data_IF_461722892120
#
_entry.id   IF_461722892120
#
_cell.length_a   1.000
_cell.length_b   1.000
_cell.length_c   1.000
_cell.angle_alpha   90.00
_cell.angle_beta   90.00
_cell.angle_gamma   90.00
#
_symmetry.space_group_name_H-M   'P 1'
#
loop_
_entity.id
_entity.type
_entity.pdbx_description
1 polymer ?
#
# COMPACT_ATOMS: atom_id res chain seq x y z
N UNK A 1 29.46 20.44 7.04
CA UNK A 1 28.44 19.66 7.82
C UNK A 1 27.29 19.61 6.95
N UNK A 2 26.78 18.19 6.25
CA UNK A 2 26.02 18.06 5.07
C UNK A 2 24.60 17.47 5.66
N UNK A 3 23.86 18.57 5.35
CA UNK A 3 22.77 18.93 5.67
C UNK A 3 21.76 17.56 4.72
N UNK A 4 21.59 16.58 4.72
CA UNK A 4 21.16 15.16 3.57
C UNK A 4 19.53 15.59 3.79
N UNK A 5 19.40 16.14 2.66
CA UNK A 5 17.43 16.67 2.14
C UNK A 5 17.17 14.85 2.03
N UNK A 6 16.54 15.02 3.26
CA UNK A 6 14.96 13.82 2.82
C UNK A 6 14.47 14.00 1.41
N UNK A 7 14.83 12.88 0.59
CA UNK A 7 13.86 12.62 -0.67
C UNK A 7 12.04 11.79 -0.36
N UNK A 8 11.41 12.48 0.25
CA UNK A 8 10.26 11.94 0.16
C UNK A 8 9.47 11.62 -0.85
N UNK A 9 9.45 10.24 -1.57
CA UNK A 9 9.02 9.64 -2.57
C UNK A 9 7.73 9.15 -2.39
N UNK A 10 6.86 10.37 -2.10
CA UNK A 10 5.25 10.23 -2.56
C UNK A 10 4.85 9.49 -3.28
N UNK A 11 4.03 8.40 -3.24
CA UNK A 11 3.35 7.27 -4.43
C UNK A 11 1.99 7.58 -4.22
N UNK A 12 1.69 7.97 -5.70
CA UNK A 12 0.28 8.36 -6.16
C UNK A 12 -0.48 8.05 -5.35
N UNK A 13 -0.85 6.46 -4.44
CA UNK A 13 -1.80 6.48 -3.57
C UNK A 13 -2.36 7.14 -2.24
N UNK A 14 -0.96 7.97 -2.23
CA UNK A 14 -0.82 8.77 -0.91
C UNK A 14 -1.85 10.24 -0.79
N UNK A 15 -1.56 10.31 -2.18
CA UNK A 15 -2.08 11.67 -2.39
C UNK A 15 -3.86 11.70 -2.35
N UNK A 16 -3.70 10.32 -3.08
CA UNK A 16 -5.40 10.30 -3.15
C UNK A 16 -6.17 10.12 -2.02
N UNK A 17 -5.74 9.34 -0.95
CA UNK A 17 -6.07 9.74 0.53
C UNK A 17 -5.50 10.72 1.06
N UNK A 18 -4.33 11.71 1.14
CA UNK A 18 -4.62 12.84 1.15
C UNK A 18 -5.87 14.14 0.86
N UNK A 19 -6.39 13.32 -0.75
CA UNK A 19 -7.27 14.19 -1.02
C UNK A 19 -8.96 14.60 -0.47
N UNK A 20 -8.94 12.76 -0.59
CA UNK A 20 -10.20 12.47 0.37
C UNK A 20 -10.03 12.99 2.20
N UNK A 21 -8.76 12.93 2.54
CA UNK A 21 -8.54 13.82 4.29
C UNK A 21 -8.68 15.27 3.97
N UNK A 22 -8.53 15.92 3.40
CA UNK A 22 -7.95 17.59 2.97
C UNK A 22 -9.64 17.27 2.92
N UNK A 23 -10.69 16.93 2.22
CA UNK A 23 -12.16 17.19 1.80
C UNK A 23 -12.83 16.84 3.36
N UNK A 24 -12.58 15.80 3.98
CA UNK A 24 -13.27 15.85 5.63
C UNK A 24 -12.55 16.36 6.52
N UNK A 25 -11.42 17.64 6.42
CA UNK A 25 -11.21 18.34 7.33
C UNK A 25 -11.38 19.88 6.79
N UNK A 26 -11.94 20.20 5.59
CA UNK A 26 -12.69 21.18 5.00
C UNK A 26 -13.88 21.27 5.29
N UNK A 27 -14.42 19.97 5.20
CA UNK A 27 -16.28 20.10 5.75
C UNK A 27 -15.69 19.73 6.97
N UNK A 28 -15.16 19.57 7.99
CA UNK A 28 -15.34 19.20 9.18
C UNK A 28 -14.96 21.02 9.84
N UNK A 29 -14.17 21.60 9.45
CA UNK A 29 -13.91 23.30 9.45
C UNK A 29 -14.90 23.78 8.52
N UNK A 30 -15.87 23.28 7.57
CA UNK A 30 -17.29 24.31 7.43
C UNK A 30 -18.63 24.07 8.52
N UNK A 31 -18.02 22.68 8.91
CA UNK A 31 -19.14 22.50 10.11
C UNK A 31 -18.87 23.54 11.26
N UNK A 32 -17.22 23.80 11.59
CA UNK A 32 -17.10 24.99 12.61
C UNK A 32 -17.12 26.40 12.23
N UNK A 33 -17.10 26.49 11.36
CA UNK A 33 -17.50 27.95 10.48
C UNK A 33 -19.19 28.07 10.59
N UNK A 34 -19.95 27.34 10.54
CA UNK A 34 -21.11 27.80 10.70
C UNK A 34 -21.80 28.19 12.24
N UNK A 35 -20.47 28.39 13.36
CA UNK A 35 -21.00 29.09 14.63
C UNK A 35 -20.15 30.21 14.33
N UNK A 36 -19.37 30.43 13.58
CA UNK A 36 -18.56 31.62 13.71
C UNK A 36 -19.10 32.72 12.44
N UNK A 37 -20.01 32.35 11.49
CA UNK A 37 -19.91 33.30 10.83
C UNK A 37 -21.63 33.89 10.85
N UNK A 38 -22.17 33.93 12.28
CA UNK A 38 -23.38 34.97 12.54
C UNK A 38 -23.09 35.87 13.28
N UNK A 39 -21.83 36.51 13.53
CA UNK A 39 -21.55 37.56 14.03
C UNK A 39 -20.77 38.85 13.42
N UNK A 40 -20.72 38.85 11.99
CA UNK A 40 -20.03 39.76 11.51
C UNK A 40 -21.54 40.61 10.75
N UNK A 41 -21.75 41.51 10.08
CA UNK A 41 -22.34 42.26 9.39
C UNK A 41 -20.99 42.60 8.42
N UNK A 42 -21.63 41.52 6.93
CA UNK A 42 -20.14 42.43 5.87
C UNK A 42 -20.71 43.38 5.08
N UNK A 43 -20.47 44.63 5.03
CA UNK A 43 -20.40 45.49 4.54
C UNK A 43 -18.94 45.91 2.73
N UNK A 44 -19.25 44.50 2.34
CA UNK A 44 -18.61 44.66 1.05
C UNK A 44 -19.36 44.42 0.13
N UNK A 45 -19.46 45.95 -0.68
CA UNK A 45 -19.81 46.47 -2.06
C UNK A 45 -19.40 45.54 -3.35
N UNK A 46 -20.30 45.16 -4.39
CA UNK A 46 -19.75 44.94 -5.25
C UNK A 46 -19.34 42.99 -6.26
N UNK A 47 -19.79 42.46 -5.41
CA UNK A 47 -20.00 40.96 -6.36
C UNK A 47 -21.30 40.06 -6.50
N UNK A 48 -22.54 40.97 -6.86
CA UNK A 48 -23.59 39.64 -7.04
C UNK A 48 -22.87 38.14 -7.61
N UNK A 49 -23.51 37.29 -6.68
CA UNK A 49 -23.22 35.99 -6.85
C UNK A 49 -21.57 35.52 -6.40
N UNK A 50 -21.43 35.75 -5.53
CA UNK A 50 -19.85 35.15 -5.07
C UNK A 50 -20.19 34.25 -4.41
N UNK A 51 -19.60 32.86 -4.04
CA UNK A 51 -19.99 31.39 -3.82
C UNK A 51 -20.13 30.91 -2.73
N UNK A 52 -19.65 32.67 -1.22
CA UNK A 52 -19.64 32.37 -0.09
C UNK A 52 -18.88 34.11 -0.06
N UNK A 53 -19.38 34.92 1.22
CA UNK A 53 -19.63 35.89 1.87
C UNK A 53 -17.90 35.84 2.82
N UNK A 54 -17.05 36.92 2.44
CA UNK A 54 -15.59 37.06 2.77
C UNK A 54 -15.59 38.25 3.92
N UNK A 55 -14.26 38.14 4.77
CA UNK A 55 -14.28 39.09 5.87
C UNK A 55 -13.91 40.00 5.18
N UNK A 56 -14.56 41.61 5.74
CA UNK A 56 -14.74 42.66 5.04
C UNK A 56 -12.78 43.33 4.89
N UNK A 57 -12.77 42.95 5.27
CA UNK A 57 -10.76 43.04 4.81
C UNK A 57 -10.26 42.11 3.61
N UNK A 58 -11.32 41.36 3.30
CA UNK A 58 -11.05 40.24 2.12
C UNK A 58 -11.37 41.21 0.98
N UNK A 59 -11.00 40.88 -0.16
CA UNK A 59 -11.58 41.57 -1.98
C UNK A 59 -12.16 39.74 -2.37
N UNK A 60 -12.67 39.57 -3.26
CA UNK A 60 -12.73 38.83 -4.23
C UNK A 60 -12.36 39.77 -5.23
N UNK A 61 -11.34 38.63 -6.48
CA UNK A 61 -10.47 39.39 -6.97
C UNK A 61 -10.53 38.03 -8.51
N UNK A 62 -9.95 38.06 -9.36
CA UNK A 62 -9.52 37.28 -10.60
C UNK A 62 -8.25 37.19 -10.12
N UNK A 63 -7.32 35.93 -11.14
CA UNK A 63 -6.01 35.39 -11.57
C UNK A 63 -5.63 36.66 -12.28
N UNK A 64 -6.25 37.22 -13.27
CA UNK A 64 -5.41 38.00 -14.06
C UNK A 64 -5.28 39.58 -13.72
N UNK A 65 -5.60 39.72 -12.38
CA UNK A 65 -5.38 41.15 -11.74
C UNK A 65 -4.21 40.54 -10.47
N UNK A 66 -3.68 39.32 -10.21
CA UNK A 66 -2.78 39.12 -9.67
C UNK A 66 -1.97 38.53 -10.58
N UNK A 67 -2.06 37.86 -11.67
CA UNK A 67 -0.76 37.19 -12.11
C UNK A 67 -0.84 37.29 -13.83
N UNK A 68 0.13 37.09 -14.23
CA UNK A 68 0.87 37.04 -15.86
C UNK A 68 0.24 35.76 -16.05
N UNK A 69 -0.93 35.58 -16.73
CA UNK A 69 -0.75 33.93 -17.71
C UNK A 69 -0.61 33.88 -18.83
N UNK A 70 0.37 33.13 -18.86
CA UNK A 70 0.69 32.18 -20.25
C UNK A 70 0.90 31.31 -20.63
N UNK A 71 1.08 30.85 -22.15
CA UNK A 71 1.56 29.10 -22.30
C UNK A 71 2.35 29.54 -23.40
N UNK A 72 3.04 28.05 -23.83
CA UNK A 72 3.57 28.43 -25.29
C UNK A 72 2.39 28.50 -26.43
N UNK A 73 3.47 29.54 -26.99
CA UNK A 73 2.70 30.33 -28.23
C UNK A 73 2.45 28.96 -29.27
N UNK A 74 1.46 28.89 -30.09
CA UNK A 74 1.33 27.55 -31.19
C UNK A 74 2.49 27.31 -32.08
N UNK A 75 3.00 29.25 -32.27
CA UNK A 75 4.34 28.94 -33.53
C UNK A 75 5.59 28.81 -32.68
N UNK A 76 5.53 28.83 -31.74
CA UNK A 76 7.10 28.38 -30.78
C UNK A 76 6.91 27.05 -30.52
N UNK A 77 5.72 26.00 -30.65
CA UNK A 77 5.51 24.89 -30.59
C UNK A 77 5.81 24.29 -31.86
N UNK A 78 5.01 24.47 -33.45
CA UNK A 78 5.40 24.39 -34.20
C UNK A 78 6.90 24.36 -35.08
N UNK A 79 7.19 25.39 -34.75
CA UNK A 79 8.06 25.96 -35.80
C UNK A 79 10.16 25.93 -35.13
N UNK A 80 9.30 26.17 -33.72
CA UNK A 80 10.88 26.37 -32.55
C UNK A 80 10.87 25.03 -31.94
N UNK A 81 10.06 24.62 -31.21
CA UNK A 81 10.17 22.94 -30.44
C UNK A 81 9.83 21.96 -31.14
N UNK A 82 10.33 21.62 -32.57
CA UNK A 82 10.41 20.67 -32.84
C UNK A 82 11.45 19.47 -32.43
N UNK A 83 11.30 18.14 -33.39
CA UNK A 83 11.90 16.80 -32.64
C UNK A 83 13.38 16.79 -33.35
N UNK A 84 14.29 18.41 -33.89
CA UNK A 84 15.38 18.05 -34.15
C UNK A 84 16.01 19.57 -32.91
N UNK A 85 15.10 20.19 -32.10
CA UNK A 85 15.73 20.95 -31.26
C UNK A 85 15.71 20.57 -30.18
N UNK A 86 15.28 19.86 -29.97
CA UNK A 86 14.95 18.81 -28.58
C UNK A 86 15.64 17.33 -28.69
N UNK A 87 17.02 18.01 -27.19
CA UNK A 87 17.10 16.33 -27.02
C UNK A 87 17.26 16.63 -25.60
N UNK A 88 17.76 14.87 -24.41
CA UNK A 88 18.18 15.19 -23.90
C UNK A 88 19.68 15.85 -23.18
N UNK A 89 20.32 15.99 -23.80
CA UNK A 89 21.61 16.69 -24.05
C UNK A 89 21.40 18.22 -23.89
N UNK A 90 20.55 18.83 -24.18
CA UNK A 90 20.43 20.14 -24.25
C UNK A 90 20.57 20.34 -22.77
N UNK A 91 20.84 22.23 -22.57
CA UNK A 91 20.79 22.64 -21.80
C UNK A 91 19.65 22.95 -20.71
N UNK A 92 18.21 23.52 -20.89
CA UNK A 92 17.32 23.87 -20.60
C UNK A 92 15.84 23.02 -20.74
N UNK A 93 16.22 22.59 -19.74
CA UNK A 93 14.73 20.96 -19.83
C UNK A 93 13.88 21.96 -19.91
N UNK A 94 12.04 20.95 -20.82
CA UNK A 94 11.48 20.96 -20.94
C UNK A 94 10.22 20.90 -19.56
N UNK A 95 9.20 21.55 -19.36
CA UNK A 95 8.40 20.98 -18.23
C UNK A 95 7.65 20.96 -19.51
N UNK A 96 7.04 19.71 -18.66
CA UNK A 96 5.38 18.93 -19.54
C UNK A 96 4.10 19.15 -18.51
N UNK A 97 2.99 18.71 -18.64
CA UNK A 97 1.99 18.23 -17.90
C UNK A 97 2.38 16.89 -16.91
N UNK A 98 3.31 16.26 -17.10
CA UNK A 98 3.78 15.14 -16.35
C UNK A 98 4.72 16.03 -15.52
N UNK A 99 4.99 16.93 -15.10
CA UNK A 99 6.61 17.38 -14.25
C UNK A 99 5.18 18.36 -13.05
N UNK A 100 3.69 18.48 -13.68
CA UNK A 100 3.02 19.31 -12.85
C UNK A 100 1.92 18.11 -12.26
N UNK A 101 1.96 18.21 -10.70
CA UNK A 101 0.85 17.34 -9.86
C UNK A 101 0.32 18.20 -9.31
N UNK A 102 -0.78 17.80 -8.82
CA UNK A 102 -1.51 18.80 -7.49
C UNK A 102 -0.54 19.15 -6.54
N UNK A 103 -0.10 20.19 -6.58
CA UNK A 103 0.44 20.42 -4.69
C UNK A 103 2.22 20.47 -5.72
N UNK A 104 2.49 19.78 -6.43
CA UNK A 104 3.82 19.55 -5.99
C UNK A 104 4.64 19.16 -7.47
N UNK A 105 5.84 19.88 -7.94
CA UNK A 105 6.44 19.82 -8.84
C UNK A 105 7.24 18.71 -9.04
N UNK A 106 7.37 17.99 -10.44
CA UNK A 106 8.26 16.73 -10.79
C UNK A 106 9.09 16.84 -11.11
N UNK A 107 10.85 16.89 -10.81
CA UNK A 107 11.67 17.45 -11.64
C UNK A 107 12.35 16.46 -12.69
N UNK A 108 11.88 15.30 -12.99
CA UNK A 108 12.28 14.47 -13.65
C UNK A 108 11.99 15.19 -15.18
N UNK A 109 13.13 15.52 -16.28
CA UNK A 109 12.63 15.88 -17.03
C UNK A 109 13.35 15.11 -17.86
N UNK A 110 13.07 14.70 -19.37
CA UNK A 110 13.49 13.87 -19.90
C UNK A 110 13.88 14.32 -21.76
N UNK A 111 13.54 15.70 -21.49
CA UNK A 111 13.85 16.51 -23.10
C UNK A 111 14.27 17.81 -22.28
N UNK A 112 14.65 18.40 -23.73
CA UNK A 112 15.30 20.05 -22.95
C UNK A 112 15.73 20.28 -24.43
N UNK A 113 15.98 21.76 -24.08
CA UNK A 113 16.51 23.02 -25.61
C UNK A 113 17.82 23.49 -25.29
N UNK A 114 18.25 24.07 -26.35
CA UNK A 114 19.23 24.81 -26.29
C UNK A 114 19.10 25.89 -25.53
N UNK A 115 19.65 26.60 -25.02
CA UNK A 115 20.07 28.07 -23.66
C UNK A 115 19.86 28.86 -25.11
N UNK A 116 20.64 28.66 -26.07
CA UNK A 116 19.96 29.75 -27.18
C UNK A 116 18.60 30.47 -27.80
N UNK A 117 17.95 28.86 -27.90
CA UNK A 117 16.93 29.02 -28.40
C UNK A 117 15.62 29.27 -27.25
N UNK A 118 16.23 28.84 -25.91
CA UNK A 118 15.23 29.23 -24.40
C UNK A 118 15.42 30.65 -24.21
N UNK A 119 16.44 31.33 -24.96
CA UNK A 119 16.98 32.86 -25.08
C UNK A 119 15.65 33.62 -25.83
N UNK A 120 15.56 33.18 -26.58
CA UNK A 120 14.77 33.63 -28.15
C UNK A 120 13.27 33.41 -27.82
N UNK A 121 12.90 32.67 -26.81
CA UNK A 121 11.42 32.30 -25.69
C UNK A 121 11.45 32.92 -24.86
N UNK A 122 11.49 33.94 -24.49
CA UNK A 122 11.68 34.53 -23.26
C UNK A 122 10.41 34.24 -22.52
N UNK A 123 9.20 34.61 -23.71
CA UNK A 123 8.34 34.46 -22.36
C UNK A 123 7.71 33.38 -21.82
N UNK A 124 7.83 32.27 -22.83
CA UNK A 124 7.60 30.74 -22.49
C UNK A 124 8.80 30.01 -22.06
N UNK A 125 10.21 30.98 -21.03
CA UNK A 125 10.73 30.61 -20.34
C UNK A 125 10.17 30.45 -18.67
N UNK A 126 10.96 29.48 -18.17
CA UNK A 126 10.60 29.45 -16.41
C UNK A 126 11.85 29.94 -15.46
N UNK A 127 11.93 30.97 -14.91
CA UNK A 127 13.29 31.84 -14.51
C UNK A 127 12.76 32.06 -13.23
N UNK A 128 11.64 31.97 -13.13
CA UNK A 128 11.21 32.75 -11.74
C UNK A 128 10.42 32.15 -11.09
N UNK A 129 10.15 31.77 -9.51
CA UNK A 129 8.78 31.05 -8.92
C UNK A 129 7.31 31.55 -9.46
N UNK A 130 6.51 30.63 -9.76
CA UNK A 130 4.97 30.75 -10.69
C UNK A 130 4.54 29.86 -10.29
N UNK A 131 3.61 29.98 -10.37
CA UNK A 131 2.66 28.59 -10.58
C UNK A 131 2.30 28.08 -11.83
N UNK A 132 2.28 26.55 -12.30
CA UNK A 132 1.77 25.97 -13.20
C UNK A 132 0.97 25.23 -12.95
N UNK A 133 0.01 25.49 -13.96
CA UNK A 133 -1.29 24.79 -14.31
C UNK A 133 -1.15 24.07 -15.74
N UNK A 134 -1.78 22.48 -15.43
CA UNK A 134 -2.01 21.71 -16.32
C UNK A 134 -3.59 22.13 -17.01
N UNK A 135 -3.49 22.50 -18.59
CA UNK A 135 -5.02 23.44 -19.16
C UNK A 135 -5.30 22.05 -20.25
N UNK A 136 -4.78 21.24 -20.41
CA UNK A 136 -5.25 20.01 -21.36
C UNK A 136 -4.82 18.68 -21.03
N UNK A 137 -5.57 17.63 -20.62
CA UNK A 137 -5.45 16.76 -20.74
C UNK A 137 -5.79 16.20 -19.15
N UNK A 138 -5.56 14.41 -19.32
CA UNK A 138 -6.21 14.07 -18.15
C UNK A 138 -5.76 14.74 -16.15
N UNK A 139 -4.84 15.72 -16.48
CA UNK A 139 -4.60 16.02 -15.41
C UNK A 139 -4.93 17.65 -15.18
N UNK A 140 -6.16 18.16 -16.21
CA UNK A 140 -6.64 19.01 -16.28
C UNK A 140 -6.91 19.84 -14.98
N UNK A 141 -5.98 21.04 -14.40
CA UNK A 141 -6.41 21.81 -13.15
C UNK A 141 -5.74 21.45 -12.56
N UNK A 142 -4.43 20.29 -12.39
CA UNK A 142 -3.08 20.36 -11.84
C UNK A 142 -2.57 21.07 -11.71
N UNK A 143 -1.83 21.98 -10.24
CA UNK A 143 -1.51 23.28 -10.24
C UNK A 143 -0.34 22.36 -9.24
N UNK A 144 0.71 22.96 -9.36
CA UNK A 144 1.97 23.28 -8.63
C UNK A 144 2.75 24.56 -8.54
N UNK A 145 3.92 24.97 -7.82
CA UNK A 145 4.82 26.15 -7.64
C UNK A 145 6.11 25.39 -8.23
N UNK A 146 6.46 26.29 -9.59
CA UNK A 146 7.56 25.77 -10.17
C UNK A 146 8.75 26.75 -8.85
N UNK A 147 9.60 25.37 -9.11
CA UNK A 147 10.65 26.04 -7.50
C UNK A 147 11.79 26.90 -8.33
N UNK A 148 12.27 27.31 -9.59
CA UNK A 148 12.77 28.17 -9.89
C UNK A 148 14.41 27.75 -9.54
N UNK A 149 14.81 26.48 -9.53
CA UNK A 149 16.19 26.35 -9.16
C UNK A 149 17.17 26.22 -10.42
N UNK A 150 16.40 26.10 -11.37
CA UNK A 150 17.78 25.98 -12.93
C UNK A 150 16.66 27.24 -13.85
N UNK A 151 16.75 27.54 -15.18
CA UNK A 151 15.89 27.90 -16.11
C UNK A 151 15.42 26.73 -16.90
N UNK A 152 13.95 26.63 -16.88
CA UNK A 152 13.55 25.41 -17.42
C UNK A 152 12.31 26.65 -19.03
N UNK A 153 11.73 25.41 -19.73
CA UNK A 153 11.03 25.97 -20.92
C UNK A 153 9.48 25.50 -20.81
N UNK A 154 8.66 26.17 -21.02
CA UNK A 154 7.01 25.29 -21.03
C UNK A 154 6.89 24.62 -22.59
N UNK A 155 6.81 23.40 -22.20
CA UNK A 155 6.08 22.45 -23.28
C UNK A 155 4.61 22.92 -23.25
N UNK A 156 4.20 22.37 -24.74
CA UNK A 156 2.16 22.57 -24.74
C UNK A 156 1.56 21.88 -23.32
N UNK A 157 0.32 21.97 -23.36
CA UNK A 157 -0.67 21.61 -21.88
C UNK A 157 -0.73 22.24 -20.73
N UNK A 158 0.63 23.26 -20.24
CA UNK A 158 1.24 23.70 -19.27
C UNK A 158 0.72 25.16 -19.37
N UNK A 159 0.40 26.21 -18.42
CA UNK A 159 0.44 27.36 -18.30
C UNK A 159 1.06 27.80 -16.70
N UNK A 160 2.11 29.12 -17.52
CA UNK A 160 2.55 29.67 -16.99
C UNK A 160 1.65 30.98 -15.84
N UNK A 161 1.74 31.14 -14.73
CA UNK A 161 0.57 31.87 -13.91
C UNK A 161 1.92 32.64 -12.93
N UNK A 162 2.31 33.55 -13.39
CA UNK A 162 3.43 34.35 -12.93
C UNK A 162 3.33 35.48 -11.97
N UNK A 163 3.68 36.58 -10.46
CA UNK A 163 2.86 36.69 -10.23
C UNK A 163 3.38 38.38 -10.71
N UNK A 164 2.22 39.53 -10.41
CA UNK A 164 3.05 40.65 -10.70
C UNK A 164 3.42 41.25 -9.80
N UNK A 165 3.37 40.61 -8.41
CA UNK A 165 4.05 41.66 -6.96
C UNK A 165 3.94 40.46 -5.91
N UNK A 166 4.80 41.28 -5.03
CA UNK A 166 5.01 40.19 -4.00
C UNK A 166 3.40 40.48 -2.92
N UNK A 167 3.01 40.60 -3.17
CA UNK A 167 1.81 40.76 -2.24
C UNK A 167 0.71 39.67 -2.63
N UNK A 168 0.62 39.04 -3.09
CA UNK A 168 0.10 37.44 -3.21
C UNK A 168 1.16 36.42 -2.78
N UNK A 169 1.19 35.69 -2.08
CA UNK A 169 1.73 34.54 -1.30
C UNK A 169 1.33 33.35 -2.36
N UNK A 170 2.26 32.95 -3.19
CA UNK A 170 2.41 31.64 -4.22
C UNK A 170 1.75 30.30 -3.60
N UNK A 171 2.03 29.96 -2.35
CA UNK A 171 1.11 28.94 -1.50
C UNK A 171 0.07 29.13 -0.98
N UNK A 172 -0.81 30.16 -0.75
CA UNK A 172 -2.12 30.41 -0.77
C UNK A 172 -2.92 30.22 -2.22
N UNK A 173 -2.37 30.90 -2.62
CA UNK A 173 -3.04 30.78 -4.48
C UNK A 173 -2.86 29.46 -4.86
N UNK A 174 -1.79 28.59 -4.65
CA UNK A 174 -1.66 27.31 -4.90
C UNK A 174 -3.04 26.36 -3.89
N UNK A 175 -2.48 26.92 -2.49
CA UNK A 175 -3.74 25.97 -1.78
C UNK A 175 -5.36 26.06 -1.91
N UNK A 176 -5.68 27.62 -2.58
CA UNK A 176 -6.80 28.15 -2.97
C UNK A 176 -7.32 27.29 -4.42
N UNK A 177 -6.33 27.02 -5.26
CA UNK A 177 -6.56 26.39 -6.64
C UNK A 177 -7.19 24.79 -6.47
N UNK A 178 -6.03 23.99 -5.17
CA UNK A 178 -6.12 23.12 -4.91
C UNK A 178 -7.69 22.87 -3.62
N UNK A 179 -8.07 23.70 -3.57
CA UNK A 179 -9.23 23.53 -2.85
C UNK A 179 -10.34 23.11 -3.15
N UNK A 180 -11.44 22.67 -3.15
CA UNK A 180 -12.88 22.41 -3.79
C UNK A 180 -13.19 23.33 -4.76
N UNK A 181 -13.23 24.64 -3.66
CA UNK A 181 -13.57 25.90 -4.43
C UNK A 181 -13.14 26.11 -5.63
N UNK A 182 -11.87 26.30 -5.55
CA UNK A 182 -10.81 26.31 -6.92
C UNK A 182 -11.09 25.30 -7.88
N UNK A 183 -10.83 23.79 -7.15
CA UNK A 183 -11.46 23.06 -8.40
C UNK A 183 -12.95 23.55 -9.15
N UNK A 184 -13.83 23.13 -8.23
CA UNK A 184 -15.27 23.67 -8.90
C UNK A 184 -15.08 25.25 -9.96
N UNK A 185 -14.26 26.15 -9.57
CA UNK A 185 -13.86 27.32 -10.86
C UNK A 185 -13.11 26.54 -12.03
N UNK A 186 -12.48 25.51 -11.27
CA UNK A 186 -11.65 24.94 -12.90
C UNK A 186 -12.66 24.10 -13.57
N UNK A 187 -13.42 23.18 -12.61
CA UNK A 187 -14.27 22.37 -13.76
C UNK A 187 -15.41 23.20 -14.32
N UNK A 188 -16.37 24.09 -13.71
CA UNK A 188 -17.24 25.18 -14.45
C UNK A 188 -16.66 25.73 -15.22
N UNK A 189 -15.17 26.22 -15.96
CA UNK A 189 -15.06 26.79 -16.98
C UNK A 189 -14.21 25.90 -18.12
N UNK A 190 -14.30 24.61 -17.70
CA UNK A 190 -13.61 23.40 -18.85
C UNK A 190 -14.73 23.62 -19.63
N UNK A 191 -13.57 22.81 -21.02
CA UNK A 191 -15.05 23.03 -22.47
C UNK A 191 -14.88 21.88 -22.67
N UNK A 192 -15.91 20.68 -23.18
CA UNK A 192 -16.06 19.74 -23.37
C UNK A 192 -16.19 18.39 -22.86
N UNK A 193 -16.93 17.31 -22.48
CA UNK A 193 -16.55 16.08 -21.74
C UNK A 193 -15.44 14.82 -22.45
N UNK A 194 -15.61 15.05 -23.69
CA UNK A 194 -14.70 13.94 -24.18
C UNK A 194 -13.17 14.81 -24.12
N UNK A 195 -12.78 15.28 -24.71
CA UNK A 195 -10.98 15.71 -23.79
C UNK A 195 -11.28 17.56 -23.15
N UNK A 196 -11.35 17.34 -22.13
CA UNK A 196 -11.05 18.54 -20.98
C UNK A 196 -10.09 19.81 -21.63
N UNK A 197 -10.73 21.03 -21.54
CA UNK A 197 -9.62 21.95 -21.99
C UNK A 197 -9.92 23.02 -21.49
N UNK A 198 -8.90 23.64 -20.85
CA UNK A 198 -9.28 25.70 -20.27
C UNK A 198 -8.82 26.17 -21.51
N UNK A 199 -9.04 27.67 -21.46
CA UNK A 199 -8.64 28.73 -22.35
C UNK A 199 -7.49 29.53 -21.68
N UNK A 200 -6.39 30.19 -21.91
CA UNK A 200 -5.79 31.41 -21.06
C UNK A 200 -7.15 32.51 -20.56
N UNK A 201 -7.59 32.40 -21.22
CA UNK A 201 -9.01 33.41 -20.63
C UNK A 201 -9.75 33.25 -19.91
N UNK A 202 -10.40 31.58 -19.78
CA UNK A 202 -11.10 31.04 -18.99
C UNK A 202 -10.19 30.53 -17.56
N UNK A 203 -8.87 30.36 -17.72
CA UNK A 203 -7.93 30.84 -16.41
C UNK A 203 -7.83 31.99 -15.71
N UNK A 204 -7.24 32.80 -16.88
CA UNK A 204 -7.13 34.39 -15.79
C UNK A 204 -8.70 34.72 -15.30
N UNK A 205 -9.92 33.92 -15.75
CA UNK A 205 -11.39 34.70 -15.22
C UNK A 205 -11.70 34.12 -13.73
N UNK A 206 -10.74 32.63 -13.63
CA UNK A 206 -10.90 31.89 -11.95
C UNK A 206 -10.77 33.32 -10.97
N UNK A 207 -12.27 33.09 -10.13
CA UNK A 207 -12.02 33.69 -9.05
C UNK A 207 -11.21 33.77 -7.87
N UNK A 208 -10.93 34.12 -7.34
CA UNK A 208 -9.98 34.28 -5.74
C UNK A 208 -10.40 34.85 -4.83
N UNK A 209 -10.39 34.15 -3.53
CA UNK A 209 -10.90 35.19 -2.28
C UNK A 209 -9.39 35.98 -2.04
N UNK A 210 -9.66 37.31 -1.52
CA UNK A 210 -7.90 37.44 -1.48
C UNK A 210 -7.80 37.97 -0.27
N UNK A 211 -7.09 37.71 0.86
CA UNK A 211 -6.91 38.15 2.63
C UNK A 211 -5.45 39.26 2.30
N UNK A 212 -5.54 40.33 3.02
CA UNK A 212 -4.28 40.95 3.28
C UNK A 212 -3.15 40.05 3.71
N UNK A 213 -1.76 40.20 2.84
CA UNK A 213 -0.73 39.93 2.90
C UNK A 213 -0.59 38.48 4.37
N UNK A 214 -0.80 39.69 5.22
CA UNK A 214 -0.10 39.03 6.55
C UNK A 214 -1.22 37.80 6.80
N UNK A 215 -2.29 37.78 6.21
CA UNK A 215 -3.42 36.91 6.45
C UNK A 215 -3.14 35.58 6.12
N UNK A 216 -2.76 35.65 4.51
CA UNK A 216 -2.57 35.02 3.54
C UNK A 216 -1.26 34.28 3.92
N UNK A 217 -0.30 34.67 5.02
CA UNK A 217 0.75 33.66 5.80
C UNK A 217 0.38 32.99 6.76
N UNK A 218 -0.70 33.61 7.41
CA UNK A 218 -1.14 32.86 9.05
C UNK A 218 -2.02 31.34 8.33
N UNK A 219 -2.94 31.85 6.85
CA UNK A 219 -3.47 30.74 6.24
C UNK A 219 -2.68 29.15 5.96
N UNK A 220 -1.61 29.74 4.97
CA UNK A 220 -0.59 28.81 5.15
C UNK A 220 0.33 28.33 6.01
N UNK A 221 0.62 29.14 6.92
CA UNK A 221 1.53 28.20 8.30
C UNK A 221 0.85 26.89 8.99
N UNK A 222 -1.03 27.70 8.88
CA UNK A 222 -2.51 26.61 9.60
C UNK A 222 -2.00 25.88 8.72
N UNK A 223 -2.40 25.52 7.61
CA UNK A 223 -2.43 24.53 6.31
C UNK A 223 -0.95 23.80 6.52
N UNK A 224 0.14 24.33 6.60
CA UNK A 224 1.23 23.55 6.34
C UNK A 224 1.26 22.80 7.88
N UNK A 225 0.67 23.51 9.23
CA UNK A 225 1.18 22.26 10.05
C UNK A 225 0.10 21.74 10.05
N UNK A 226 -1.02 21.57 9.62
CA UNK A 226 -1.85 20.88 9.59
C UNK A 226 -1.56 19.27 8.84
N UNK A 227 -1.15 19.66 7.56
CA UNK A 227 -0.08 18.50 6.83
C UNK A 227 0.89 17.62 7.61
N UNK A 228 1.75 18.73 8.24
CA UNK A 228 2.63 17.95 9.37
C UNK A 228 2.34 16.72 9.82
N UNK A 229 1.14 17.30 10.79
CA UNK A 229 0.45 16.83 11.77
C UNK A 229 0.04 14.98 10.91
N UNK A 230 -0.69 15.26 9.62
CA UNK A 230 -1.53 14.16 9.15
C UNK A 230 -0.46 13.52 8.30
N UNK A 231 1.35 13.89 8.28
CA UNK A 231 2.49 13.04 7.89
C UNK A 231 2.56 12.25 9.00
N UNK A 232 2.96 13.14 10.02
CA UNK A 232 3.11 12.45 11.60
C UNK A 232 2.39 11.56 12.33
N UNK A 233 1.16 11.42 11.92
CA UNK A 233 0.09 10.18 12.33
C UNK A 233 -0.23 8.81 11.02
N UNK A 234 0.37 9.30 9.70
CA UNK A 234 1.04 8.51 8.61
C UNK A 234 1.83 7.76 8.81
N UNK A 235 2.98 8.67 9.35
CA UNK A 235 4.12 7.58 9.96
C UNK A 235 3.80 6.64 11.23
N UNK A 236 3.23 7.17 11.87
CA UNK A 236 3.12 6.29 13.57
C UNK A 236 2.18 5.01 13.00
N UNK A 237 1.34 5.50 12.27
CA UNK A 237 0.60 4.36 11.74
C UNK A 237 1.42 3.28 11.40
N UNK A 238 1.91 3.57 9.89
CA UNK A 238 2.96 2.54 9.96
C UNK A 238 4.01 1.86 10.23
N UNK A 239 4.75 2.63 11.47
CA UNK A 239 5.80 2.04 12.45
C UNK A 239 4.81 1.64 13.33
N UNK A 240 3.75 1.30 13.71
CA UNK A 240 2.71 0.97 14.44
C UNK A 240 2.17 -0.80 13.71
N UNK A 241 2.37 -0.77 12.52
CA UNK A 241 1.66 -2.08 11.86
C UNK A 241 3.38 -2.50 11.83
N UNK A 242 4.26 -2.20 11.56
CA UNK A 242 5.44 -2.59 11.64
C UNK A 242 5.58 -3.45 13.16
N UNK A 243 5.75 -2.27 14.02
CA UNK A 243 5.45 -3.15 15.52
C UNK A 243 4.98 -4.32 15.64
N UNK A 244 3.47 -4.53 15.21
CA UNK A 244 2.63 -5.47 15.21
C UNK A 244 2.88 -6.59 14.11
N UNK A 245 3.60 -6.79 13.16
CA UNK A 245 4.31 -8.17 12.30
C UNK A 245 5.36 -8.33 13.31
N UNK A 246 6.47 -7.59 13.51
CA UNK A 246 7.74 -8.03 14.09
C UNK A 246 6.96 -8.67 15.52
N UNK A 247 6.18 -8.42 16.53
CA UNK A 247 5.50 -9.10 17.56
C UNK A 247 4.85 -10.31 17.44
N UNK A 248 4.03 -10.47 16.33
CA UNK A 248 3.71 -12.03 15.74
C UNK A 248 4.49 -12.76 15.69
N UNK A 249 5.75 -12.26 15.29
CA UNK A 249 7.41 -13.09 14.23
C UNK A 249 7.79 -12.97 15.94
N UNK A 250 7.87 -12.72 16.74
CA UNK A 250 8.18 -12.64 17.60
C UNK A 250 7.57 -13.97 18.82
N UNK A 251 6.74 -13.55 18.76
CA UNK A 251 5.67 -14.48 19.84
C UNK A 251 5.92 -15.92 18.99
N UNK A 252 5.11 -16.04 17.67
CA UNK A 252 6.01 -17.34 17.17
C UNK A 252 7.09 -18.02 17.30
N UNK A 253 8.71 -17.10 17.35
CA UNK A 253 9.64 -17.37 17.78
C UNK A 253 9.91 -18.02 19.78
N UNK A 254 9.11 -17.68 20.47
CA UNK A 254 8.95 -17.71 21.71
C UNK A 254 7.99 -19.32 21.74
N UNK A 255 7.19 -18.89 20.90
CA UNK A 255 6.41 -20.29 20.96
C UNK A 255 6.86 -21.88 20.91
N UNK A 256 7.94 -21.45 19.40
CA UNK A 256 8.68 -22.74 19.27
C UNK A 256 10.06 -23.09 20.30
N UNK A 257 10.11 -21.99 20.59
CA UNK A 257 11.51 -22.67 21.61
C UNK A 257 11.23 -22.74 22.90
N UNK A 258 9.76 -22.88 23.02
CA UNK A 258 9.16 -23.28 24.44
C UNK A 258 9.18 -21.99 25.75
N UNK A 259 9.12 -21.08 24.93
CA UNK A 259 9.27 -19.70 25.82
C UNK A 259 8.02 -19.02 26.09
N UNK A 260 6.82 -19.37 25.05
CA UNK A 260 5.81 -19.00 25.15
C UNK A 260 5.10 -19.08 26.74
N UNK A 261 5.00 -19.99 27.23
CA UNK A 261 4.33 -20.75 28.48
C UNK A 261 5.33 -21.10 29.40
N UNK A 262 5.04 -21.04 31.28
CA UNK A 262 5.70 -21.70 31.43
C UNK A 262 5.61 -23.42 30.80
N UNK A 263 6.58 -24.03 31.38
CA UNK A 263 6.89 -25.56 31.62
C UNK A 263 6.25 -25.77 32.75
N UNK A 264 4.98 -27.58 32.55
CA UNK A 264 4.11 -28.02 33.55
C UNK A 264 4.97 -29.55 34.05
N UNK A 265 6.02 -29.22 35.02
CA UNK A 265 6.22 -30.78 35.20
C UNK A 265 5.68 -32.03 35.52
N UNK A 266 4.70 -31.64 35.51
CA UNK A 266 3.20 -32.97 35.44
C UNK A 266 2.51 -33.43 33.67
N UNK A 267 3.03 -32.69 33.16
CA UNK A 267 2.78 -32.67 31.46
C UNK A 267 3.51 -34.26 31.22
N UNK A 268 2.74 -35.03 30.65
CA UNK A 268 3.49 -36.09 30.27
C UNK A 268 4.50 -36.11 29.14
N UNK A 269 5.64 -36.68 29.29
CA UNK A 269 6.71 -36.17 28.19
C UNK A 269 6.24 -36.46 26.85
N UNK A 270 7.14 -35.38 26.08
CA UNK A 270 7.06 -35.73 24.56
C UNK A 270 7.40 -37.14 24.12
N UNK A 271 8.55 -37.37 24.65
CA UNK A 271 9.08 -38.93 24.28
C UNK A 271 8.06 -40.12 24.43
N UNK A 272 6.96 -40.37 25.55
CA UNK A 272 5.63 -41.15 25.08
C UNK A 272 5.07 -41.15 24.37
N UNK A 273 4.70 -40.08 23.61
CA UNK A 273 3.92 -39.69 22.51
C UNK A 273 4.24 -40.73 21.79
N UNK A 274 5.34 -40.13 21.07
CA UNK A 274 6.45 -41.15 20.11
C UNK A 274 6.40 -42.27 20.49
N UNK A 275 6.74 -42.94 21.64
CA UNK A 275 6.89 -44.58 21.49
C UNK A 275 5.44 -45.21 21.35
N UNK A 276 4.62 -44.52 21.90
CA UNK A 276 3.34 -45.02 20.96
C UNK A 276 3.20 -45.69 19.47
N UNK A 277 3.84 -44.81 18.72
CA UNK A 277 4.19 -45.10 17.56
C UNK A 277 5.67 -46.12 17.36
N UNK A 278 6.34 -45.47 17.48
CA UNK A 278 8.16 -46.26 17.46
C UNK A 278 8.43 -46.00 18.77
N UNK A 279 8.07 -47.64 19.55
CA UNK A 279 8.80 -47.94 20.38
C UNK A 279 10.13 -48.12 21.10
N UNK A 280 11.14 -47.87 19.85
CA UNK A 280 12.60 -48.25 20.16
C UNK A 280 13.17 -46.71 19.55
N UNK A 281 12.26 -45.64 19.64
CA UNK A 281 12.32 -44.42 19.28
C UNK A 281 13.61 -44.21 20.49
N UNK A 282 14.92 -43.28 19.96
CA UNK A 282 16.51 -42.75 21.02
C UNK A 282 15.92 -41.48 20.47
N UNK A 283 15.31 -40.78 21.51
CA UNK A 283 15.93 -39.01 21.00
C UNK A 283 17.82 -38.66 20.64
N UNK A 284 17.45 -37.70 19.91
CA UNK A 284 18.82 -37.16 19.41
C UNK A 284 19.09 -36.06 20.73
N UNK A 285 20.50 -35.54 20.86
CA UNK A 285 20.72 -34.41 21.83
C UNK A 285 19.40 -33.47 21.32
N UNK A 286 19.02 -33.15 22.41
CA UNK A 286 18.14 -31.35 22.40
C UNK A 286 18.26 -30.47 22.87
N UNK A 287 19.73 -30.15 22.61
CA UNK A 287 19.82 -28.84 23.33
C UNK A 287 19.66 -27.98 23.51
N UNK A 288 18.58 -27.20 22.42
CA UNK A 288 18.02 -25.99 22.62
C UNK A 288 16.44 -25.91 23.02
N UNK A 289 16.31 -27.15 23.49
CA UNK A 289 14.37 -27.43 23.72
C UNK A 289 14.12 -27.42 25.16
N UNK A 290 13.24 -27.18 25.79
CA UNK A 290 12.74 -27.64 27.53
C UNK A 290 13.00 -29.07 27.56
N UNK A 291 13.14 -29.22 28.96
CA UNK A 291 12.75 -30.76 29.59
C UNK A 291 11.27 -30.90 29.13
N UNK A 292 11.26 -32.30 28.66
CA UNK A 292 10.25 -32.69 28.28
C UNK A 292 9.83 -32.80 27.17
N UNK A 293 10.65 -31.85 26.63
CA UNK A 293 10.36 -31.52 24.58
C UNK A 293 11.35 -32.72 23.81
N UNK A 294 10.83 -32.91 22.66
CA UNK A 294 11.81 -33.59 21.88
C UNK A 294 12.34 -32.65 20.27
N UNK A 295 13.43 -32.81 19.60
CA UNK A 295 13.30 -32.60 18.47
C UNK A 295 13.17 -34.33 17.79
N UNK A 296 12.56 -34.35 16.85
CA UNK A 296 11.99 -34.44 16.03
C UNK A 296 11.92 -34.51 14.27
N UNK A 297 11.32 -35.27 13.15
CA UNK A 297 11.05 -34.74 11.61
C UNK A 297 9.34 -34.70 11.75
N UNK A 298 9.52 -34.14 10.49
CA UNK A 298 7.76 -33.95 10.37
C UNK A 298 7.61 -35.57 10.21
N UNK A 299 7.58 -36.50 8.94
CA UNK A 299 7.77 -37.86 9.00
C UNK A 299 7.37 -38.43 9.95
N UNK A 300 7.85 -38.59 11.33
CA UNK A 300 7.66 -39.32 12.23
C UNK A 300 6.07 -38.88 12.93
N UNK A 301 6.05 -37.77 12.89
CA UNK A 301 4.60 -37.08 13.42
C UNK A 301 3.32 -37.12 12.87
N UNK A 302 3.47 -36.97 11.28
CA UNK A 302 2.38 -36.78 10.11
C UNK A 302 2.46 -38.06 9.11
N UNK A 303 1.66 -38.55 9.19
CA UNK A 303 1.07 -39.39 7.57
C UNK A 303 0.97 -38.15 6.69
N UNK A 304 1.65 -38.99 5.57
CA UNK A 304 1.83 -37.82 4.38
C UNK A 304 1.61 -38.02 3.14
N UNK A 305 -0.14 -37.59 2.30
CA UNK A 305 0.05 -37.94 0.87
C UNK A 305 -0.06 -36.74 0.38
N UNK A 306 0.25 -36.69 -1.17
CA UNK A 306 0.03 -35.33 -1.92
C UNK A 306 -1.25 -35.99 -2.66
N UNK A 307 -1.83 -34.92 -3.17
CA UNK A 307 -3.26 -35.21 -4.00
C UNK A 307 -2.75 -35.87 -5.47
N UNK A 308 -3.84 -35.71 -6.31
CA UNK A 308 -3.97 -36.27 -7.57
C UNK A 308 -2.93 -35.45 -9.00
N UNK A 309 -2.24 -35.64 -9.72
CA UNK A 309 -1.52 -34.74 -10.80
C UNK A 309 -3.28 -35.07 -11.63
N UNK A 310 -2.83 -33.62 -12.30
CA UNK A 310 -3.78 -32.97 -13.38
C UNK A 310 -3.93 -34.33 -14.81
N UNK A 311 -4.42 -34.64 -15.15
CA UNK A 311 -4.27 -35.24 -16.66
C UNK A 311 -5.74 -35.33 -17.29
N UNK A 312 -5.36 -34.65 -18.56
CA UNK A 312 -6.73 -34.16 -19.20
C UNK A 312 -7.35 -35.83 -19.99
N UNK A 313 -6.40 -36.88 -20.01
CA UNK A 313 -6.58 -37.88 -20.87
C UNK A 313 -7.14 -39.09 -19.56
N UNK A 314 -7.63 -38.83 -18.87
CA UNK A 314 -7.83 -39.37 -17.64
C UNK A 314 -9.52 -39.23 -17.13
N UNK A 315 -10.40 -39.87 -17.94
CA UNK A 315 -11.78 -39.35 -17.29
C UNK A 315 -12.22 -40.46 -16.70
N UNK A 316 -11.73 -41.51 -16.31
CA UNK A 316 -11.92 -42.46 -15.08
C UNK A 316 -12.41 -42.09 -13.53
N UNK A 317 -13.73 -42.78 -12.86
CA UNK A 317 -13.69 -41.70 -11.96
C UNK A 317 -15.04 -41.64 -11.49
N UNK A 318 -15.05 -41.09 -10.22
CA UNK A 318 -16.50 -40.11 -10.03
C UNK A 318 -16.06 -38.66 -9.41
N UNK A 319 -16.86 -38.08 -10.43
CA UNK A 319 -16.29 -36.31 -10.29
C UNK A 319 -16.00 -36.19 -8.91
N UNK A 320 -15.42 -35.27 -8.46
CA UNK A 320 -14.75 -34.62 -6.90
C UNK A 320 -14.50 -32.90 -6.95
N UNK A 321 -14.76 -32.69 -6.23
CA UNK A 321 -14.83 -31.19 -5.94
C UNK A 321 -12.83 -31.36 -5.70
N UNK A 322 -12.03 -30.58 -6.31
CA UNK A 322 -10.46 -30.48 -5.36
C UNK A 322 -10.00 -29.24 -5.19
N UNK A 323 -9.46 -29.02 -4.06
CA UNK A 323 -8.08 -27.69 -4.34
C UNK A 323 -6.91 -28.18 -4.62
N UNK A 324 -6.45 -26.86 -5.44
CA UNK A 324 -5.44 -26.11 -5.81
C UNK A 324 -4.54 -25.36 -4.74
N UNK A 325 -3.20 -25.13 -4.92
CA UNK A 325 -2.48 -24.46 -4.04
C UNK A 325 -3.27 -23.14 -4.16
N UNK A 326 -4.04 -22.49 -5.40
CA UNK A 326 -4.79 -21.15 -5.15
C UNK A 326 -6.00 -20.91 -4.31
N UNK A 327 -6.28 -22.16 -3.88
CA UNK A 327 -7.72 -22.17 -3.12
C UNK A 327 -7.18 -22.33 -1.14
N UNK A 328 -5.77 -22.65 -1.23
CA UNK A 328 -5.38 -22.29 0.41
C UNK A 328 -4.22 -20.89 0.84
N UNK A 329 -4.85 -20.78 1.17
CA UNK A 329 -4.20 -19.31 2.18
C UNK A 329 -3.87 -19.86 3.38
N UNK A 330 -3.39 -18.86 4.35
CA UNK A 330 -2.87 -19.11 5.42
C UNK A 330 -3.79 -19.09 6.40
N UNK A 331 -4.17 -20.09 7.06
CA UNK A 331 -5.51 -20.63 7.89
C UNK A 331 -6.59 -20.20 7.23
N UNK A 332 -7.06 -19.76 5.85
CA UNK A 332 -8.11 -20.09 5.60
C UNK A 332 -8.03 -20.48 4.17
N UNK A 333 -9.57 -20.72 3.38
CA UNK A 333 -9.37 -21.33 2.05
C UNK A 333 -10.32 -20.05 0.93
N UNK A 334 -9.81 -20.34 0.15
CA UNK A 334 -10.92 -19.15 -0.62
C UNK A 334 -11.79 -20.42 -1.77
N UNK A 335 -12.74 -20.48 -1.63
CA UNK A 335 -13.98 -21.46 -2.34
C UNK A 335 -14.30 -20.70 -3.81
N UNK A 336 -13.86 -19.42 -4.31
CA UNK A 336 -14.77 -18.82 -5.42
C UNK A 336 -14.10 -19.42 -6.99
N UNK A 337 -13.35 -20.14 -6.75
CA UNK A 337 -12.94 -21.32 -8.26
C UNK A 337 -12.58 -22.36 -7.65
N UNK A 338 -13.64 -23.25 -7.14
CA UNK A 338 -13.32 -24.82 -7.13
C UNK A 338 -13.39 -25.48 -8.13
N UNK A 339 -12.44 -26.04 -8.70
CA UNK A 339 -12.73 -27.12 -10.17
C UNK A 339 -13.09 -28.61 -9.39
N UNK A 340 -13.30 -29.04 -10.70
CA UNK A 340 -13.64 -30.92 -11.01
C UNK A 340 -13.11 -31.71 -11.28
N UNK A 341 -12.75 -32.90 -10.91
CA UNK A 341 -11.51 -33.78 -11.43
C UNK A 341 -12.46 -35.21 -11.02
N UNK A 342 -12.11 -36.32 -12.28
CA UNK A 342 -12.44 -37.61 -12.37
C UNK A 342 -11.57 -37.95 -11.26
N UNK A 343 -11.70 -38.86 -9.90
CA UNK A 343 -11.20 -39.56 -8.90
C UNK A 343 -11.45 -40.88 -9.62
N UNK A 344 -10.42 -42.03 -9.12
CA UNK A 344 -10.95 -43.22 -9.09
C UNK A 344 -10.82 -43.42 -7.20
N UNK A 345 -11.84 -44.49 -6.92
CA UNK A 345 -11.79 -45.22 -5.80
C UNK A 345 -10.66 -45.54 -4.64
N UNK A 346 -9.82 -46.05 -5.60
CA UNK A 346 -8.37 -46.81 -5.10
C UNK A 346 -7.31 -44.83 -4.83
N UNK A 347 -7.59 -43.69 -5.62
CA UNK A 347 -7.11 -42.71 -5.14
C UNK A 347 -7.44 -41.91 -4.28
N UNK A 348 -9.17 -42.53 -4.17
CA UNK A 348 -9.86 -41.34 -2.75
C UNK A 348 -9.11 -41.50 -1.47
N UNK A 349 -8.34 -42.37 -0.91
CA UNK A 349 -7.94 -42.48 0.16
C UNK A 349 -6.76 -41.84 0.65
N UNK A 350 -6.23 -41.49 -0.45
CA UNK A 350 -4.47 -40.37 -1.14
C UNK A 350 -5.26 -39.22 -1.07
N UNK A 351 -6.37 -38.99 -1.82
CA UNK A 351 -6.53 -37.79 -2.20
C UNK A 351 -7.20 -37.37 -1.54
N UNK A 352 -7.99 -37.19 -0.79
CA UNK A 352 -9.48 -37.13 -0.03
C UNK A 352 -8.67 -36.50 1.95
N UNK A 353 -9.20 -35.31 1.60
CA UNK A 353 -8.51 -34.29 3.25
C UNK A 353 -10.35 -34.22 4.03
N UNK A 354 -10.21 -34.78 5.54
CA UNK A 354 -10.63 -34.46 6.34
C UNK A 354 -10.75 -33.73 7.63
N UNK A 355 -11.85 -33.50 8.02
CA UNK A 355 -11.35 -32.51 8.83
C UNK A 355 -10.25 -32.56 10.02
N UNK A 356 -9.62 -32.14 10.21
CA UNK A 356 -8.10 -31.51 11.33
C UNK A 356 -6.87 -32.10 10.35
N UNK A 357 -7.17 -32.23 9.16
CA UNK A 357 -5.66 -32.48 8.48
C UNK A 357 -5.00 -31.38 7.85
N UNK A 358 -3.72 -31.10 8.12
CA UNK A 358 -3.55 -29.52 7.64
C UNK A 358 -2.67 -30.04 6.61
N UNK A 359 -2.96 -29.39 5.41
CA UNK A 359 -2.88 -28.83 3.81
C UNK A 359 -1.34 -27.89 3.91
N UNK A 360 -0.42 -28.35 2.95
CA UNK A 360 0.75 -27.57 2.90
C UNK A 360 1.15 -27.46 1.35
N UNK A 361 1.07 -26.27 0.92
CA UNK A 361 1.91 -25.87 -0.75
C UNK A 361 2.98 -26.41 -0.80
N UNK A 362 3.31 -27.27 -1.93
CA UNK A 362 4.15 -27.53 -2.70
C UNK A 362 5.07 -26.55 -3.48
N UNK A 363 3.59 -25.73 -4.07
CA UNK A 363 4.97 -24.48 -4.99
C UNK A 363 3.74 -23.31 -4.63
N UNK A 364 4.03 -22.00 -5.54
CA UNK A 364 3.42 -20.65 -5.40
C UNK A 364 4.06 -19.87 -4.07
N UNK A 365 3.31 -20.02 -2.98
CA UNK A 365 4.33 -19.23 -1.74
C UNK A 365 4.40 -20.79 -1.32
N UNK A 366 5.52 -21.32 -1.55
CA UNK A 366 6.13 -22.49 -0.93
C UNK A 366 5.91 -22.75 0.86
N UNK A 367 5.58 -23.80 1.55
CA UNK A 367 5.03 -23.94 2.82
C UNK A 367 3.57 -23.29 3.86
N UNK A 368 2.77 -22.45 2.64
CA UNK A 368 1.91 -21.88 3.08
C UNK A 368 0.54 -23.02 3.37
N UNK A 369 0.17 -23.03 4.72
CA UNK A 369 -0.76 -23.56 5.28
C UNK A 369 -1.71 -23.34 5.70
N UNK A 370 -2.79 -24.48 6.03
CA UNK A 370 -3.88 -24.27 6.78
C UNK A 370 -4.72 -25.70 6.80
N UNK A 371 -5.41 -25.40 7.99
CA UNK A 371 -5.98 -26.62 8.66
C UNK A 371 -7.27 -26.96 7.94
N UNK A 372 -7.81 -27.98 7.79
CA UNK A 372 -8.94 -27.97 7.01
C UNK A 372 -10.46 -28.30 8.77
N UNK A 373 -10.57 -27.36 8.95
CA UNK A 373 -11.80 -27.14 9.82
C UNK A 373 -13.37 -27.60 9.35
N UNK A 374 -13.51 -28.09 8.16
CA UNK A 374 -15.10 -28.55 7.61
C UNK A 374 -15.52 -29.58 7.98
N UNK A 375 -16.89 -29.89 7.99
CA UNK A 375 -17.45 -30.97 8.46
C UNK A 375 -17.94 -31.88 7.13
N UNK A 376 -16.86 -31.28 6.09
CA UNK A 376 -17.61 -32.29 4.20
C UNK A 376 -15.75 -32.54 4.21
N UNK A 377 -15.57 -33.55 3.29
CA UNK A 377 -14.74 -33.90 2.65
C UNK A 377 -14.63 -33.56 1.59
N UNK A 378 -12.77 -33.33 1.04
CA UNK A 378 -12.54 -32.44 -0.34
C UNK A 378 -11.75 -33.25 -0.63
N UNK A 379 -11.42 -33.10 -1.84
CA UNK A 379 -10.05 -33.62 -2.72
C UNK A 379 -8.80 -32.51 -2.90
N UNK A 380 -7.68 -33.00 -3.24
CA UNK A 380 -6.50 -31.82 -3.69
C UNK A 380 -5.95 -32.33 -4.87
N UNK A 381 -5.32 -31.50 -5.33
CA UNK A 381 -4.14 -31.79 -6.01
C UNK A 381 -3.06 -31.94 -5.80
N UNK A 382 -1.85 -32.68 -6.57
CA UNK A 382 -0.49 -33.04 -6.64
C UNK A 382 0.45 -32.19 -6.01
N UNK A 383 0.10 -30.86 -5.80
CA UNK A 383 1.18 -29.73 -5.65
C UNK A 383 0.20 -29.20 -4.69
N UNK A 384 -0.61 -30.05 -3.53
CA UNK A 384 -0.44 -30.21 -1.76
C UNK A 384 -0.30 -31.13 -1.42
N UNK A 385 0.32 -30.79 -0.07
CA UNK A 385 0.70 -31.73 0.65
C UNK A 385 -0.37 -32.33 2.11
N UNK A 386 -1.11 -33.21 1.86
CA UNK A 386 -1.79 -33.41 3.07
C UNK A 386 -1.06 -34.24 4.36
N UNK A 387 -1.33 -33.30 5.72
CA UNK A 387 -0.20 -34.09 6.78
C UNK A 387 -1.35 -34.12 7.66
N UNK A 388 -1.75 -35.72 7.92
CA UNK A 388 -2.60 -36.44 9.43
C UNK A 388 -1.53 -36.94 9.87
N UNK A 389 -1.90 -36.68 11.56
CA UNK A 389 -1.21 -36.87 12.72
C UNK A 389 -0.98 -38.64 12.73
N UNK A 390 0.11 -38.79 13.22
CA UNK A 390 0.09 -40.15 13.12
C UNK A 390 -0.37 -40.69 14.88
N UNK A 391 -0.36 -39.65 15.50
CA UNK A 391 -0.41 -39.50 17.46
C UNK A 391 -1.28 -38.67 17.58
N UNK A 392 -1.74 -38.32 18.89
CA UNK A 392 -2.56 -37.46 19.31
C UNK A 392 -1.79 -36.02 19.16
N UNK A 393 -1.82 -35.08 18.17
CA UNK A 393 -1.25 -34.37 18.52
C UNK A 393 -1.99 -32.46 18.56
N UNK A 394 -1.56 -31.62 18.97
CA UNK A 394 -1.93 -30.00 18.42
C UNK A 394 -1.98 -29.49 17.02
N UNK A 395 -2.93 -29.61 16.33
CA UNK A 395 -2.47 -29.50 14.94
C UNK A 395 -1.95 -28.06 14.81
N UNK A 396 -3.19 -26.94 15.15
CA UNK A 396 -2.51 -25.61 15.31
C UNK A 396 -1.58 -25.64 15.77
N UNK A 397 -0.65 -26.20 16.54
CA UNK A 397 0.63 -25.84 16.52
C UNK A 397 1.82 -25.95 15.73
N UNK A 398 1.40 -26.96 14.87
CA UNK A 398 2.21 -27.41 13.92
C UNK A 398 1.83 -26.45 12.51
N UNK A 399 0.64 -25.94 12.33
CA UNK A 399 0.19 -24.95 11.52
C UNK A 399 1.34 -23.89 11.99
N UNK A 400 1.19 -23.02 13.12
CA UNK A 400 2.23 -21.97 13.34
C UNK A 400 3.16 -22.29 13.52
N UNK A 401 4.27 -23.35 13.46
CA UNK A 401 5.56 -23.57 13.27
C UNK A 401 5.91 -23.34 11.81
N UNK A 402 4.80 -23.81 10.91
CA UNK A 402 5.20 -23.77 9.91
C UNK A 402 5.26 -22.18 9.17
N UNK A 403 4.44 -21.61 9.83
CA UNK A 403 4.19 -20.12 9.82
C UNK A 403 5.80 -19.62 10.30
N UNK A 404 6.27 -19.89 11.41
CA UNK A 404 7.26 -19.51 11.68
C UNK A 404 8.66 -20.09 10.75
N UNK A 405 8.80 -21.11 10.48
CA UNK A 405 9.33 -21.28 8.98
C UNK A 405 9.69 -21.17 7.98
N UNK A 406 8.51 -20.24 7.73
CA UNK A 406 8.26 -19.37 6.36
C UNK A 406 9.07 -18.40 6.60
N UNK A 407 8.39 -17.70 7.26
CA UNK A 407 8.63 -16.02 8.08
C UNK A 407 10.42 -15.84 8.34
N UNK A 408 10.64 -17.13 9.04
CA UNK A 408 12.20 -17.14 8.71
C UNK A 408 13.49 -17.91 7.72
N UNK A 409 12.39 -18.08 6.27
CA UNK A 409 13.00 -18.63 5.62
C UNK A 409 14.21 -20.01 5.49
N UNK A 410 13.25 -20.92 6.59
CA UNK A 410 14.21 -22.88 7.26
C UNK A 410 13.19 -23.64 6.12
N UNK A 411 12.11 -22.77 5.58
CA UNK A 411 11.38 -24.07 4.40
C UNK A 411 12.06 -23.99 3.05
N UNK A 412 12.85 -25.29 3.09
CA UNK A 412 13.37 -25.65 1.61
C UNK A 412 15.10 -25.76 1.73
N UNK A 413 15.40 -25.79 2.92
CA UNK A 413 16.89 -26.00 3.27
C UNK A 413 18.24 -24.95 2.79
N UNK A 414 19.16 -24.95 3.73
CA UNK A 414 20.51 -24.22 3.16
C UNK A 414 20.80 -24.49 2.28
N UNK A 415 20.69 -23.56 1.12
CA UNK A 415 21.40 -22.88 0.28
C UNK A 415 21.31 -23.51 -1.38
N UNK A 416 19.87 -23.67 -2.02
CA UNK A 416 19.65 -24.14 -2.98
C UNK A 416 18.28 -23.41 -3.37
N UNK A 417 18.26 -22.96 -4.51
CA UNK A 417 16.26 -22.06 -4.89
C UNK A 417 15.81 -23.23 -5.14
N UNK A 418 15.01 -23.90 -4.36
CA UNK A 418 14.17 -25.45 -5.01
C UNK A 418 13.25 -24.82 -5.57
N UNK A 419 12.58 -24.91 -6.48
CA UNK A 419 11.45 -24.59 -7.22
C UNK A 419 10.12 -25.37 -6.53
N UNK A 420 9.91 -25.94 -5.92
CA UNK A 420 9.00 -26.60 -4.43
C UNK A 420 9.41 -27.28 -3.74
N UNK A 421 8.35 -28.09 -2.54
CA UNK A 421 8.56 -28.21 -1.22
C UNK A 421 8.73 -29.76 -1.88
N UNK A 422 9.39 -30.53 -2.13
CA UNK A 422 8.97 -32.17 -2.50
C UNK A 422 8.91 -33.14 -1.41
N UNK A 423 8.67 -34.02 -1.83
CA UNK A 423 7.74 -34.79 -0.18
C UNK A 423 9.04 -35.55 0.60
N UNK A 424 10.14 -35.94 0.21
CA UNK A 424 11.14 -35.82 0.71
C UNK A 424 11.86 -34.70 1.46
N UNK A 425 12.14 -33.88 1.21
CA UNK A 425 12.29 -32.24 1.95
C UNK A 425 11.11 -31.83 3.21
N UNK A 426 10.00 -32.26 2.50
CA UNK A 426 9.02 -31.90 3.75
C UNK A 426 9.21 -32.89 5.17
N UNK A 427 9.22 -33.77 4.39
CA UNK A 427 9.32 -35.17 5.94
C UNK A 427 10.50 -34.94 6.79
N UNK A 428 11.68 -34.21 6.12
CA UNK A 428 13.27 -33.96 6.67
C UNK A 428 12.97 -32.90 8.06
N UNK A 429 12.00 -32.04 7.67
CA UNK A 429 11.70 -30.76 8.06
C UNK A 429 12.33 -31.05 9.78
N UNK A 430 12.84 -30.79 10.58
CA UNK A 430 13.13 -31.01 11.65
C UNK A 430 11.74 -30.07 12.61
N UNK A 431 11.24 -30.56 13.76
CA UNK A 431 9.99 -30.29 14.34
C UNK A 431 10.03 -30.24 15.79
N UNK A 432 9.84 -29.32 16.81
CA UNK A 432 9.66 -29.67 18.39
C UNK A 432 8.25 -30.31 18.29
N UNK A 433 8.60 -31.16 19.17
CA UNK A 433 7.42 -32.17 19.58
C UNK A 433 7.20 -31.62 21.38
N UNK A 434 6.89 -30.82 21.56
CA UNK A 434 6.17 -30.23 23.00
C UNK A 434 5.16 -31.03 23.62
N UNK A 435 5.13 -31.29 25.31
CA UNK A 435 4.27 -31.99 25.38
C UNK A 435 2.41 -31.89 24.98
N UNK A 436 1.74 -32.94 25.25
CA UNK A 436 0.62 -32.42 24.00
C UNK A 436 -0.30 -31.90 25.07
N UNK A 437 -0.31 -31.19 26.46
CA UNK A 437 -1.16 -30.33 26.94
C UNK A 437 -0.12 -28.87 27.27
N UNK A 438 1.20 -28.71 26.88
CA UNK A 438 1.55 -27.36 26.74
C UNK A 438 1.43 -27.45 24.91
N UNK A 439 1.75 -27.91 23.83
CA UNK A 439 0.94 -27.27 22.29
C UNK A 439 -0.48 -26.67 22.51
N UNK A 440 -0.96 -27.18 23.49
CA UNK A 440 -2.74 -26.60 23.87
C UNK A 440 -2.40 -25.30 24.11
N UNK A 441 -1.97 -25.08 25.27
CA UNK A 441 -1.76 -23.97 26.19
C UNK A 441 -0.62 -22.90 24.92
N UNK A 442 0.16 -23.36 24.20
CA UNK A 442 1.17 -22.41 23.71
C UNK A 442 0.02 -21.73 22.20
N UNK A 443 -0.77 -22.82 21.84
CA UNK A 443 -1.82 -22.21 20.60
C UNK A 443 -2.87 -21.30 21.52
N UNK A 444 -3.57 -21.12 22.77
CA UNK A 444 -3.89 -20.79 23.23
C UNK A 444 -3.39 -19.63 23.46
N UNK A 445 -2.34 -19.57 24.01
CA UNK A 445 -1.59 -17.90 24.07
C UNK A 445 -1.49 -17.42 22.94
N UNK A 446 -1.15 -17.99 21.92
CA UNK A 446 -0.77 -17.47 20.56
C UNK A 446 -2.30 -16.82 19.94
N UNK A 447 -3.02 -17.48 20.10
CA UNK A 447 -4.52 -16.79 19.43
C UNK A 447 -5.08 -15.58 20.43
N UNK A 448 -4.67 -15.88 21.49
CA UNK A 448 -5.20 -14.32 22.35
C UNK A 448 -4.39 -13.58 22.01
N UNK A 449 -2.91 -13.44 21.94
CA UNK A 449 -2.35 -12.65 21.96
C UNK A 449 -2.25 -12.07 20.34
N UNK A 450 -2.00 -12.95 19.61
CA UNK A 450 -3.02 -12.43 17.82
C UNK A 450 -4.48 -11.48 17.96
N UNK A 451 -5.06 -12.04 18.42
CA UNK A 451 -6.12 -11.06 18.72
C UNK A 451 -6.11 -10.08 19.56
N UNK A 452 -5.67 -9.59 19.89
CA UNK A 452 -5.03 -8.57 20.60
C UNK A 452 -4.36 -7.74 19.56
N UNK A 453 -3.38 -7.87 19.02
CA UNK A 453 -2.80 -7.60 17.90
C UNK A 453 -3.70 -7.29 16.26
N UNK A 454 -4.32 -8.25 16.11
CA UNK A 454 -5.26 -7.92 15.06
C UNK A 454 -6.45 -7.08 15.73
N UNK A 455 -6.92 -6.78 16.48
CA UNK A 455 -7.68 -5.84 17.20
C UNK A 455 -6.82 -4.38 16.92
N UNK A 456 -5.97 -4.09 17.53
CA UNK A 456 -4.71 -3.05 17.35
C UNK A 456 -4.78 -2.70 15.86
N UNK A 457 -4.76 -3.72 14.63
CA UNK A 457 -4.68 -3.18 13.34
C UNK A 457 -5.66 -3.03 12.84
N UNK A 458 -6.93 -3.62 12.88
CA UNK A 458 -8.10 -3.50 12.44
C UNK A 458 -8.39 -1.81 13.00
N UNK A 459 -8.24 -1.25 13.90
CA UNK A 459 -8.83 -0.24 14.78
C UNK A 459 -7.79 0.98 13.84
N UNK A 460 -6.57 0.42 13.06
CA UNK A 460 -5.87 1.58 12.29
C UNK A 460 -6.13 1.47 10.93
N UNK A 461 -7.11 1.02 10.63
CA UNK A 461 -7.65 0.86 9.16
C UNK A 461 -8.57 1.56 9.20
N UNK A 462 -9.31 1.77 10.46
CA UNK A 462 -10.65 2.89 10.33
C UNK A 462 -10.34 4.41 10.33
#
# INVERSE_FOLDING_TARGET
MNVNMLHINFQPKQLWIADEKLKCLIHGLELRRGFFLSFFPSDTPHYENVPFEVPSSWVWTNIEELFFVTKLAGFEYTDCLTKDTISSNNEVPIVRAQNVRMGYFVENTNEAISEALSQQLERSALTKKCLLMTFIGAGIGDTCIFPALKRCHLAPNVAKIEPYSNKIDLKYALYYLMSDLGQLGVRGISKSTAQPSLSMATIRSLEIALPPLAEQHRIVAEIEKLFELIDQIEQGKADLQTIIKQTKSKILDLAIHGKLVPQDPNDEPAIELLKRINPDFTPCDNGHYPVGWIETILGELFSHNTGKALNSSNKEGIFKDYLTTSNVYWNKFDFTAIKQMPFKESELNKCTVTKGDLLVCEGGDIGRSAIWNYDYDICIQNHIHRLRPKIDLCVPFYYYTFAYLKENNLIGGKGIGLLGLSSNALHKIEMPLPPLAEQQRIVQKIEELFSVLDNIQNALEV
#
